data_IF_537019418701
#
_entry.id   IF_537019418701
#
_cell.length_a   1.000
_cell.length_b   1.000
_cell.length_c   1.000
_cell.angle_alpha   90.00
_cell.angle_beta   90.00
_cell.angle_gamma   90.00
#
_symmetry.space_group_name_H-M   'P 1'
#
loop_
_entity.id
_entity.type
_entity.pdbx_description
1 polymer ?
#
# COMPACT_ATOMS: atom_id res chain seq x y z
N UNK A 1 30.50 7.33 7.97
CA UNK A 1 28.97 6.60 8.86
C UNK A 1 29.58 5.13 9.31
N UNK A 2 30.07 4.94 10.42
CA UNK A 2 30.11 3.48 10.54
C UNK A 2 29.15 2.86 11.04
N UNK A 3 28.61 1.73 10.74
CA UNK A 3 27.82 0.74 11.12
C UNK A 3 27.29 1.06 12.76
N UNK A 4 26.05 1.08 12.92
CA UNK A 4 25.50 0.63 14.75
C UNK A 4 26.50 -0.46 14.93
N UNK A 5 26.93 -0.11 16.37
CA UNK A 5 27.31 -0.92 17.02
C UNK A 5 26.16 -2.21 17.12
N UNK A 6 26.12 -3.37 17.24
CA UNK A 6 25.43 -4.00 18.00
C UNK A 6 25.24 -4.08 19.35
N UNK A 7 24.87 -5.24 19.95
CA UNK A 7 24.65 -5.35 21.81
C UNK A 7 26.32 -5.62 22.33
N UNK A 8 27.38 -5.89 21.10
CA UNK A 8 28.42 -6.15 21.68
C UNK A 8 29.87 -5.50 21.04
N UNK A 9 29.38 -4.47 20.23
CA UNK A 9 30.70 -4.10 19.76
C UNK A 9 31.00 -3.41 18.19
N UNK A 10 30.15 -4.98 17.99
CA UNK A 10 30.55 -5.66 16.45
C UNK A 10 29.75 -4.68 15.59
N UNK A 11 30.05 -4.60 14.50
CA UNK A 11 29.09 -4.00 13.36
C UNK A 11 27.86 -5.28 13.08
N UNK A 12 27.13 -4.41 13.36
CA UNK A 12 25.35 -5.04 12.28
C UNK A 12 26.16 -5.38 11.14
N UNK A 13 26.02 -6.69 10.62
CA UNK A 13 26.55 -7.04 8.93
C UNK A 13 24.96 -7.56 8.36
N UNK A 14 23.96 -7.70 9.18
CA UNK A 14 22.64 -8.03 8.76
C UNK A 14 21.39 -7.50 8.85
N UNK A 15 20.41 -7.53 7.95
CA UNK A 15 19.94 -6.23 7.64
C UNK A 15 18.48 -6.48 8.52
N UNK A 16 18.09 -4.99 9.20
CA UNK A 16 16.81 -5.04 10.44
C UNK A 16 15.86 -5.59 9.82
N UNK A 17 15.58 -5.72 8.57
CA UNK A 17 14.62 -5.98 7.53
C UNK A 17 14.96 -6.37 6.08
N UNK A 18 14.25 -8.20 5.78
CA UNK A 18 14.24 -8.31 4.62
C UNK A 18 13.70 -7.58 3.33
N UNK A 19 13.76 -8.07 2.36
CA UNK A 19 13.61 -7.71 1.08
C UNK A 19 12.01 -7.54 1.23
N UNK A 20 11.42 -8.49 1.37
CA UNK A 20 9.90 -8.85 1.21
C UNK A 20 9.28 -8.19 2.39
N UNK A 21 9.80 -7.84 3.75
CA UNK A 21 9.64 -6.55 4.36
C UNK A 21 9.57 -5.01 3.76
N UNK A 22 10.44 -5.03 3.03
CA UNK A 22 10.75 -3.40 2.41
C UNK A 22 9.80 -3.62 0.76
N UNK A 23 9.27 -4.69 0.13
CA UNK A 23 8.32 -4.65 -0.45
C UNK A 23 6.89 -4.64 -0.21
N UNK A 24 6.65 -4.84 1.38
CA UNK A 24 5.45 -4.58 1.78
C UNK A 24 5.29 -2.91 2.24
N UNK A 25 6.34 -2.60 2.45
CA UNK A 25 6.07 -0.84 2.78
C UNK A 25 6.41 -0.31 1.63
N UNK A 26 6.94 -0.69 0.89
CA UNK A 26 7.04 -0.22 -0.57
C UNK A 26 5.09 0.10 -1.48
N UNK A 27 4.49 -1.18 -0.92
CA UNK A 27 2.86 -1.47 -1.54
C UNK A 27 1.93 -0.44 -0.44
N UNK A 28 2.75 -0.31 0.79
CA UNK A 28 1.76 0.70 1.32
C UNK A 28 1.76 2.22 1.35
N UNK A 29 3.38 2.54 0.79
CA UNK A 29 3.26 3.67 0.57
C UNK A 29 2.76 4.22 -0.84
N UNK A 30 2.77 3.25 -1.57
CA UNK A 30 2.08 3.54 -3.10
C UNK A 30 0.34 3.77 -2.76
N UNK A 31 0.09 3.20 -1.85
CA UNK A 31 -0.99 3.21 -1.75
C UNK A 31 -1.94 4.26 -0.74
N UNK A 32 -0.59 5.31 0.13
CA UNK A 32 -0.75 6.02 0.82
C UNK A 32 -0.74 7.33 -0.18
N UNK A 33 0.12 7.24 -1.23
CA UNK A 33 0.41 8.26 -2.50
C UNK A 33 -1.06 7.96 -3.18
N UNK A 34 -2.52 7.31 -3.15
CA UNK A 34 -3.36 6.97 -3.81
C UNK A 34 -3.11 6.69 -5.23
N UNK A 35 -2.49 5.44 -5.28
CA UNK A 35 -1.94 4.88 -6.27
C UNK A 35 -3.09 4.18 -6.21
N UNK A 36 -4.27 3.51 -7.71
CA UNK A 36 -5.07 2.74 -7.53
C UNK A 36 -4.91 1.39 -7.67
N UNK A 37 -5.91 0.21 -6.57
CA UNK A 37 -5.60 -1.10 -6.76
C UNK A 37 -5.02 -1.41 -7.57
N UNK A 38 -5.14 -1.56 -9.22
CA UNK A 38 -4.57 -2.42 -10.18
C UNK A 38 -3.45 -2.29 -10.88
N UNK A 39 -3.41 -0.30 -10.48
CA UNK A 39 -1.43 -0.14 -10.62
C UNK A 39 -0.71 -0.36 -9.49
N UNK A 40 -1.18 -0.60 -8.30
CA UNK A 40 -0.59 -1.63 -6.93
C UNK A 40 -0.03 -2.90 -7.61
N UNK A 41 -1.20 -3.79 -7.89
CA UNK A 41 -0.93 -4.75 -8.28
C UNK A 41 0.38 -5.23 -9.67
N UNK A 42 -0.12 -4.18 -10.28
CA UNK A 42 1.09 -4.11 -11.61
C UNK A 42 2.75 -3.59 -11.29
N UNK A 43 2.64 -2.91 -10.37
CA UNK A 43 3.92 -2.38 -9.79
C UNK A 43 4.64 -3.77 -9.02
N UNK A 44 3.59 -3.95 -8.33
CA UNK A 44 4.09 -5.19 -7.55
C UNK A 44 4.56 -6.52 -8.42
N UNK A 45 3.32 -6.38 -9.39
CA UNK A 45 3.52 -7.84 -10.26
C UNK A 45 2.53 -9.02 -9.06
N UNK A 46 1.77 -8.55 -8.58
CA UNK A 46 0.93 -9.62 -7.93
C UNK A 46 -0.07 -10.10 -9.21
N UNK A 47 -0.20 -11.57 -9.07
CA UNK A 47 -1.21 -12.60 -9.90
C UNK A 47 -2.06 -12.37 -10.02
N UNK A 48 -2.77 -11.54 -9.19
CA UNK A 48 -4.64 -11.01 -8.89
C UNK A 48 -4.63 -10.01 -7.76
N UNK A 49 -5.42 -9.02 -9.03
CA UNK A 49 -6.10 -7.88 -7.84
C UNK A 49 -6.63 -8.26 -6.37
N UNK A 50 -7.23 -9.46 -6.24
CA UNK A 50 -7.55 -10.15 -4.74
C UNK A 50 -6.41 -10.08 -3.70
N UNK A 51 -5.15 -10.81 -4.58
CA UNK A 51 -4.21 -10.96 -3.32
C UNK A 51 -3.77 -9.61 -3.25
N UNK A 52 -4.19 -8.54 -3.83
CA UNK A 52 -3.47 -7.26 -3.38
C UNK A 52 -4.28 -6.63 -2.05
N UNK A 53 -5.55 -6.63 -2.55
CA UNK A 53 -6.57 -6.75 -1.56
C UNK A 53 -7.28 -7.32 -0.19
N UNK A 54 -6.27 -8.81 -0.65
CA UNK A 54 -5.91 -9.40 1.13
C UNK A 54 -5.41 -9.09 1.60
N UNK A 55 -4.14 -8.69 1.43
CA UNK A 55 -3.12 -7.86 1.91
C UNK A 55 -3.49 -6.39 2.44
N UNK A 56 -3.99 -5.33 1.49
CA UNK A 56 -3.77 -3.92 2.18
C UNK A 56 -5.16 -3.60 1.80
N UNK A 57 -6.37 -4.34 1.43
CA UNK A 57 -7.80 -3.89 1.56
C UNK A 57 -8.18 -2.52 2.37
N UNK A 58 -7.34 -2.87 3.67
CA UNK A 58 -7.59 -1.79 4.49
C UNK A 58 -7.05 -0.23 4.48
N UNK A 59 -5.96 -0.57 3.38
CA UNK A 59 -5.21 0.71 3.16
C UNK A 59 -6.24 1.63 2.29
N UNK A 60 -7.07 1.04 1.48
CA UNK A 60 -7.70 2.06 0.82
C UNK A 60 -9.34 2.63 1.21
N UNK A 61 -9.01 3.91 0.81
CA UNK A 61 -10.03 4.56 1.50
C UNK A 61 -11.59 4.41 1.39
N UNK A 62 -12.13 4.46 2.16
CA UNK A 62 -13.75 3.31 2.13
C UNK A 62 -14.78 4.29 1.59
N UNK A 63 -15.56 3.59 0.86
CA UNK A 63 -16.76 3.90 0.06
C UNK A 63 -17.47 5.11 0.79
N UNK A 64 -17.46 5.93 1.56
CA UNK A 64 -18.43 6.74 2.55
C UNK A 64 -18.50 8.18 1.28
N UNK A 65 -17.23 8.38 0.69
CA UNK A 65 -17.57 9.59 -0.33
C UNK A 65 -18.32 8.59 -1.58
N UNK A 66 -18.89 7.53 -1.82
CA UNK A 66 -19.02 6.98 -3.12
C UNK A 66 -20.42 7.08 -2.79
N UNK A 67 -21.67 7.35 -1.50
CA UNK A 67 -22.69 7.16 -1.37
C UNK A 67 -23.02 8.51 -2.15
N UNK A 68 -22.10 9.90 -1.43
CA UNK A 68 -22.14 11.18 -1.87
C UNK A 68 -22.56 11.38 -3.25
N UNK A 69 -21.20 10.80 -4.05
CA UNK A 69 -21.21 10.78 -5.65
C UNK A 69 -22.35 10.32 -6.45
N UNK A 70 -22.75 9.07 -6.00
CA UNK A 70 -23.63 8.35 -6.53
C UNK A 70 -25.01 9.24 -6.30
N UNK A 71 -25.15 9.78 -5.16
CA UNK A 71 -26.54 10.68 -4.76
C UNK A 71 -26.51 12.06 -5.98
N UNK A 72 -25.43 12.54 -6.34
CA UNK A 72 -25.07 13.50 -7.26
C UNK A 72 -24.93 13.53 -8.55
N UNK A 73 -24.82 12.09 -8.72
CA UNK A 73 -25.40 11.27 -10.41
C UNK A 73 -26.53 11.25 -10.32
N UNK A 74 -27.22 10.59 -9.57
CA UNK A 74 -28.52 10.24 -9.40
C UNK A 74 -29.37 12.16 -9.98
N UNK A 75 -28.91 13.03 -9.21
CA UNK A 75 -28.98 14.33 -9.20
C UNK A 75 -29.44 15.14 -11.00
N UNK A 76 -28.16 14.60 -11.23
CA UNK A 76 -27.52 15.32 -12.66
C UNK A 76 -28.08 14.39 -13.76
N UNK A 77 -28.66 13.26 -13.52
CA UNK A 77 -28.86 12.48 -14.70
C UNK A 77 -30.87 12.58 -14.48
N UNK A 78 -31.36 13.23 -13.60
CA UNK A 78 -32.90 12.77 -13.50
C UNK A 78 -33.88 14.06 -13.14
N UNK A 79 -32.46 15.07 -12.63
CA UNK A 79 -32.96 17.00 -12.68
C UNK A 79 -32.86 17.38 -13.84
#
# INVERSE_FOLDING_TARGET
>A
MAPPDGKDGKPILDAKYSLHALRHAAAALFIEQGFPPKKVQDLMGHASLAMTYDVYGYLFKSEDDDRAKIAEMETALLG
#
